data_IF_021408573941
#
_entry.id   IF_021408573941
#
_cell.length_a   1.000
_cell.length_b   1.000
_cell.length_c   1.000
_cell.angle_alpha   90.00
_cell.angle_beta   90.00
_cell.angle_gamma   90.00
#
_symmetry.space_group_name_H-M   'P 1'
#
loop_
_entity.id
_entity.type
_entity.pdbx_description
1 polymer ?
#
# COMPACT_ATOMS: atom_id res chain seq x y z
N UNK A 1 1.40 25.81 -8.12
CA UNK A 1 1.51 24.93 -6.10
C UNK A 1 0.94 23.92 -6.62
N UNK A 2 0.93 22.48 -6.24
CA UNK A 2 0.81 21.26 -6.99
C UNK A 2 -0.35 21.08 -5.56
N UNK A 3 -1.53 21.02 -5.77
CA UNK A 3 -2.15 20.42 -4.88
C UNK A 3 -2.13 19.11 -4.42
N UNK A 4 -2.98 19.06 -3.19
CA UNK A 4 -2.55 17.70 -2.59
C UNK A 4 -3.62 17.99 -1.14
N UNK A 5 -4.79 16.87 -1.00
CA UNK A 5 -5.00 15.79 -0.98
C UNK A 5 -5.75 15.01 -1.50
N UNK A 6 -6.25 14.04 -1.85
CA UNK A 6 -7.43 13.12 -1.86
C UNK A 6 -6.68 11.82 -1.08
N UNK A 7 -7.07 11.62 0.31
CA UNK A 7 -6.95 10.49 1.20
C UNK A 7 -7.88 9.54 1.02
N UNK A 8 -7.76 8.94 0.50
CA UNK A 8 -8.98 7.50 0.38
C UNK A 8 -8.10 6.03 1.80
N UNK A 9 -9.16 6.32 2.10
CA UNK A 9 -8.84 5.33 3.54
C UNK A 9 -9.97 4.18 2.65
N UNK A 10 -9.71 3.03 2.29
CA UNK A 10 -10.39 2.01 2.09
C UNK A 10 -10.68 0.86 3.04
N UNK A 11 -11.75 0.25 3.45
CA UNK A 11 -11.68 -0.65 4.60
C UNK A 11 -11.98 -2.07 3.27
N UNK A 12 -11.26 -2.84 3.80
CA UNK A 12 -11.68 -4.13 3.17
C UNK A 12 -13.31 -5.18 4.04
N UNK A 13 -14.16 -4.70 3.18
CA UNK A 13 -15.06 -5.27 3.68
C UNK A 13 -14.97 -6.64 3.33
N UNK A 14 -15.48 -7.64 4.71
CA UNK A 14 -14.99 -9.30 4.03
C UNK A 14 -16.18 -9.54 3.39
N UNK A 15 -17.30 -8.84 3.41
CA UNK A 15 -18.66 -9.41 2.59
C UNK A 15 -18.83 -8.52 1.54
N UNK A 16 -18.28 -8.12 0.75
CA UNK A 16 -19.26 -7.19 -0.19
C UNK A 16 -17.81 -7.23 -1.57
N UNK A 17 -18.39 -7.32 -2.63
CA UNK A 17 -17.68 -6.96 -4.28
C UNK A 17 -17.35 -6.12 -4.25
N UNK A 18 -15.40 -5.79 -3.83
CA UNK A 18 -15.14 -4.59 -4.08
C UNK A 18 -15.42 -3.71 -5.61
N UNK A 19 -15.65 -3.00 -4.89
CA UNK A 19 -15.63 -1.16 -6.38
C UNK A 19 -14.67 -1.09 -6.10
N UNK A 20 -13.43 -1.51 -6.63
CA UNK A 20 -12.18 -0.45 -7.20
C UNK A 20 -12.52 -0.42 -8.81
N UNK A 21 -12.02 0.54 -9.34
CA UNK A 21 -11.91 0.84 -10.84
C UNK A 21 -11.29 0.02 -10.84
N UNK A 22 -10.84 -1.25 -11.34
CA UNK A 22 -9.77 -2.00 -11.46
C UNK A 22 -8.78 -1.64 -12.83
N UNK A 23 -7.86 -0.91 -12.14
CA UNK A 23 -6.48 -0.38 -13.18
C UNK A 23 -5.39 -1.10 -12.98
N UNK A 24 -5.44 -2.51 -13.10
CA UNK A 24 -4.85 -3.70 -13.52
C UNK A 24 -4.09 -3.37 -14.71
N UNK A 25 -2.75 -3.25 -14.12
CA UNK A 25 -1.72 -2.73 -15.24
C UNK A 25 -1.17 -1.24 -15.47
N UNK A 26 -2.69 -0.49 -15.20
CA UNK A 26 -2.35 1.02 -15.17
C UNK A 26 -1.35 1.28 -14.51
N UNK A 27 -0.78 1.19 -13.26
CA UNK A 27 0.29 1.37 -12.41
C UNK A 27 1.21 0.84 -12.32
N UNK A 28 2.65 1.37 -12.84
CA UNK A 28 3.97 0.34 -12.76
C UNK A 28 4.37 0.77 -11.33
N UNK A 29 4.51 -0.50 -10.52
CA UNK A 29 5.56 -0.53 -9.30
C UNK A 29 7.09 -0.31 -9.42
N UNK A 30 7.08 0.79 -8.43
CA UNK A 30 8.45 1.75 -8.18
C UNK A 30 8.98 0.74 -7.40
N UNK A 31 8.64 0.85 -5.83
CA UNK A 31 9.71 0.41 -4.77
C UNK A 31 8.30 -0.17 -4.07
N UNK A 32 8.37 -1.20 -3.40
CA UNK A 32 8.13 -1.64 -1.62
C UNK A 32 9.21 -1.48 -0.81
N UNK A 33 8.47 -0.66 -0.11
CA UNK A 33 9.22 -0.48 1.14
C UNK A 33 8.85 -1.23 2.40
N UNK A 34 9.43 -1.67 3.33
CA UNK A 34 9.59 -2.45 4.79
C UNK A 34 9.61 -1.58 5.75
N UNK A 35 8.94 -0.43 6.97
CA UNK A 35 9.34 -0.40 7.61
C UNK A 35 8.65 -0.73 9.41
N UNK A 36 9.73 -0.84 9.87
CA UNK A 36 9.59 -1.38 11.46
C UNK A 36 9.02 -0.55 12.50
N UNK A 37 8.13 -0.64 13.48
CA UNK A 37 7.84 0.24 14.78
C UNK A 37 8.45 -0.25 15.87
N UNK A 38 8.41 0.26 16.91
CA UNK A 38 7.99 -0.28 18.01
C UNK A 38 7.22 1.20 18.62
N UNK A 39 5.99 0.25 19.54
CA UNK A 39 5.21 0.93 20.00
C UNK A 39 5.91 1.62 21.30
N UNK A 40 6.34 2.94 22.12
CA UNK A 40 6.79 3.33 22.79
C UNK A 40 6.19 5.16 23.98
N UNK A 41 5.27 4.84 24.68
CA UNK A 41 4.62 5.49 25.80
C UNK A 41 3.49 5.83 24.20
N UNK A 42 2.97 5.65 23.51
CA UNK A 42 1.57 5.67 22.58
C UNK A 42 1.93 6.06 21.71
N UNK A 43 3.44 6.44 21.00
CA UNK A 43 4.20 6.88 19.70
C UNK A 43 4.91 5.54 18.73
N UNK A 44 4.41 5.23 17.66
CA UNK A 44 5.50 4.33 17.02
C UNK A 44 6.88 5.15 16.55
N UNK A 45 7.94 4.26 17.21
CA UNK A 45 9.02 4.72 16.98
C UNK A 45 9.50 4.29 15.90
N UNK A 46 10.42 4.60 14.89
CA UNK A 46 10.78 3.19 13.66
C UNK A 46 12.43 3.04 14.28
N UNK A 47 12.39 1.55 13.93
CA UNK A 47 13.17 0.89 14.18
C UNK A 47 13.98 0.58 12.78
N UNK A 48 15.63 0.58 13.06
CA UNK A 48 16.92 0.12 11.84
C UNK A 48 17.37 -1.00 12.43
N UNK A 49 17.20 -1.99 11.25
CA UNK A 49 17.85 -3.38 11.61
C UNK A 49 19.29 -2.97 11.02
N UNK A 50 20.63 -3.24 11.98
CA UNK A 50 22.06 -3.54 11.57
C UNK A 50 21.97 -4.74 12.15
N UNK A 51 23.01 -5.42 11.13
CA UNK A 51 23.50 -6.77 11.23
C UNK A 51 22.49 -7.45 12.29
N UNK A 52 21.31 -7.63 11.76
CA UNK A 52 20.41 -8.42 12.50
C UNK A 52 19.49 -8.08 14.12
N UNK A 53 20.11 -7.08 14.35
CA UNK A 53 19.75 -6.41 15.77
C UNK A 53 18.99 -5.01 15.53
N UNK A 54 18.22 -4.83 16.30
CA UNK A 54 17.11 -3.68 16.43
C UNK A 54 17.69 -2.33 17.09
N UNK A 55 17.59 -0.92 16.31
CA UNK A 55 18.46 -0.17 16.76
C UNK A 55 17.15 1.27 16.68
N UNK A 56 17.65 1.87 17.44
CA UNK A 56 17.01 3.34 17.44
C UNK A 56 17.96 4.61 17.07
N UNK A 57 17.30 5.57 15.85
CA UNK A 57 18.51 6.44 16.09
C UNK A 57 18.20 7.76 16.79
N UNK A 58 19.55 7.68 17.27
CA UNK A 58 19.22 9.16 18.43
C UNK A 58 20.97 9.96 17.58
N UNK A 59 20.11 11.35 17.33
CA UNK A 59 20.89 12.33 16.44
C UNK A 59 21.75 11.43 15.72
N UNK A 60 21.01 10.65 14.36
CA UNK A 60 21.67 9.63 13.38
C UNK A 60 22.63 9.07 13.43
N UNK A 61 23.07 8.26 15.07
CA UNK A 61 23.65 7.18 15.55
C UNK A 61 22.60 6.23 15.58
N UNK A 62 23.02 5.00 14.85
CA UNK A 62 22.13 3.96 15.42
C UNK A 62 22.44 3.13 16.39
N UNK A 63 21.87 2.99 17.39
CA UNK A 63 21.90 2.93 19.19
C UNK A 63 21.00 1.41 19.31
N UNK A 64 22.00 0.02 19.39
CA UNK A 64 21.28 -0.65 19.37
C UNK A 64 20.03 -0.68 20.60
N UNK A 65 18.91 -0.89 21.34
CA UNK A 65 18.33 -1.63 21.82
C UNK A 65 18.54 -2.27 22.63
N UNK A 66 18.35 -2.38 24.29
CA UNK A 66 18.06 -3.07 25.62
C UNK A 66 17.16 -3.05 25.65
N UNK A 67 16.40 -4.12 26.55
CA UNK A 67 16.34 -5.28 25.57
C UNK A 67 15.76 -4.79 24.12
N UNK A 68 16.17 -6.51 23.43
CA UNK A 68 15.86 -6.68 22.04
C UNK A 68 14.42 -6.65 21.93
N UNK A 69 13.61 -5.84 21.24
CA UNK A 69 12.34 -6.28 21.21
C UNK A 69 11.96 -7.53 20.47
N UNK A 70 11.11 -8.31 20.62
CA UNK A 70 10.02 -9.55 20.33
C UNK A 70 9.93 -9.78 19.15
N UNK A 71 9.58 -10.33 17.84
CA UNK A 71 8.77 -10.49 16.84
C UNK A 71 7.36 -9.77 16.83
N UNK A 72 6.82 -9.95 18.26
CA UNK A 72 5.13 -10.07 18.67
C UNK A 72 5.29 -8.78 18.96
N UNK A 73 6.03 -7.67 19.54
CA UNK A 73 6.33 -6.49 19.66
C UNK A 73 6.44 -5.48 18.88
N UNK A 74 6.94 -5.56 17.50
CA UNK A 74 7.19 -5.09 16.39
C UNK A 74 5.69 -5.01 14.78
N UNK A 75 5.43 -3.54 15.24
CA UNK A 75 4.37 -3.31 13.94
C UNK A 75 5.55 -3.27 12.72
N UNK A 76 4.98 -3.66 11.88
CA UNK A 76 5.32 -4.28 10.17
C UNK A 76 4.36 -3.29 9.11
N UNK A 77 5.10 -2.21 9.09
CA UNK A 77 3.84 -1.42 7.63
C UNK A 77 5.09 -1.59 6.29
N UNK A 78 4.08 -1.98 5.40
CA UNK A 78 4.56 -1.90 4.34
C UNK A 78 4.19 -0.69 3.16
N UNK A 79 4.78 0.42 2.51
CA UNK A 79 4.43 0.85 1.69
C UNK A 79 4.84 0.53 0.03
N UNK A 80 3.57 0.51 -0.71
CA UNK A 80 3.97 0.00 -2.43
C UNK A 80 3.72 1.73 -2.83
N UNK A 81 4.46 2.20 -3.58
CA UNK A 81 4.93 3.47 -4.40
C UNK A 81 4.75 2.85 -5.81
N UNK A 82 3.76 3.57 -6.49
CA UNK A 82 3.42 3.42 -8.22
C UNK A 82 3.59 4.59 -8.91
N UNK A 83 3.74 4.41 -9.82
CA UNK A 83 3.01 5.70 -10.83
C UNK A 83 2.19 5.36 -11.89
N UNK A 84 1.47 6.06 -12.69
CA UNK A 84 0.68 6.32 -13.60
C UNK A 84 1.45 5.94 -14.93
N UNK A 85 0.73 4.54 -15.78
CA UNK A 85 1.97 4.47 -17.11
C UNK A 85 1.79 5.79 -18.23
N UNK A 86 0.62 6.28 -18.01
CA UNK A 86 0.66 7.20 -18.91
C UNK A 86 0.28 8.57 -18.75
N UNK A 87 0.38 8.67 -17.01
CA UNK A 87 0.98 10.08 -16.58
C UNK A 87 1.94 9.79 -15.40
N UNK A 88 3.27 9.98 -15.71
CA UNK A 88 4.19 9.23 -14.62
C UNK A 88 4.34 10.88 -13.59
N UNK A 89 3.45 11.68 -13.57
CA UNK A 89 3.78 12.84 -12.71
C UNK A 89 2.37 12.76 -11.99
N UNK A 90 1.46 11.68 -12.42
CA UNK A 90 0.46 11.01 -11.53
C UNK A 90 0.51 9.71 -10.51
N UNK A 91 1.18 10.04 -9.40
CA UNK A 91 1.80 8.97 -8.16
C UNK A 91 0.93 8.76 -7.21
N UNK A 92 1.03 7.31 -6.47
CA UNK A 92 0.20 6.33 -5.75
C UNK A 92 1.18 6.23 -4.62
N UNK A 93 1.00 6.38 -3.50
CA UNK A 93 1.78 5.04 -2.28
C UNK A 93 0.52 4.34 -1.65
N UNK A 94 0.37 3.49 -1.40
CA UNK A 94 -0.28 2.80 -1.05
C UNK A 94 0.39 1.90 0.36
N UNK A 95 -0.16 2.54 1.60
CA UNK A 95 0.52 2.15 3.11
C UNK A 95 -0.75 0.97 3.68
N UNK A 96 -0.14 -0.01 4.27
CA UNK A 96 -0.81 -1.22 5.11
C UNK A 96 0.07 -1.85 6.00
N UNK A 97 -0.27 -2.38 7.13
CA UNK A 97 -0.10 -3.29 8.18
C UNK A 97 0.28 -4.52 7.68
N UNK A 98 1.55 -4.82 7.22
CA UNK A 98 1.46 -6.35 7.39
C UNK A 98 1.08 -6.99 8.84
N UNK A 99 1.96 -6.69 9.84
CA UNK A 99 1.61 -6.92 11.06
C UNK A 99 1.26 -6.03 12.47
N UNK A 100 0.94 -6.10 13.37
CA UNK A 100 0.41 -5.09 14.30
C UNK A 100 0.28 -6.05 15.37
N UNK A 101 0.83 -5.69 16.55
CA UNK A 101 0.97 -6.28 17.99
C UNK A 101 -0.48 -6.04 18.43
N UNK A 102 -0.95 -6.99 19.01
CA UNK A 102 -2.83 -7.51 19.56
C UNK A 102 -3.91 -7.09 18.95
N UNK A 103 -3.42 -7.02 17.51
CA UNK A 103 -4.68 -6.80 15.89
C UNK A 103 -4.27 -8.25 14.79
N UNK A 104 -5.51 -8.39 15.23
CA UNK A 104 -5.30 -9.79 13.68
C UNK A 104 -5.48 -8.95 12.53
N UNK A 105 -4.57 -8.78 11.55
CA UNK A 105 -4.27 -8.58 10.75
C UNK A 105 -5.24 -7.05 10.47
N UNK A 106 -4.87 -5.88 9.99
CA UNK A 106 -5.54 -4.49 9.67
C UNK A 106 -6.08 -4.59 8.29
N UNK A 107 -7.34 -4.50 7.85
CA UNK A 107 -7.91 -4.61 6.76
C UNK A 107 -7.89 -3.40 6.25
N UNK A 108 -7.30 -2.57 6.70
CA UNK A 108 -7.10 -0.71 6.16
C UNK A 108 -6.26 -0.36 5.39
N UNK A 109 -5.96 -0.29 4.51
CA UNK A 109 -5.63 0.54 3.67
C UNK A 109 -5.27 1.89 3.36
N UNK A 110 -4.44 3.16 3.49
CA UNK A 110 -4.39 3.90 3.18
C UNK A 110 -3.76 3.93 2.00
N UNK A 111 -4.37 4.64 0.90
CA UNK A 111 -4.00 5.70 -0.56
C UNK A 111 -4.26 7.07 -0.51
N UNK A 112 -2.50 6.99 -1.21
CA UNK A 112 -2.25 8.79 -1.52
C UNK A 112 -2.06 9.15 -2.81
N UNK A 113 -2.81 9.87 -3.14
CA UNK A 113 -2.28 10.13 -4.63
C UNK A 113 -1.78 11.27 -4.96
N UNK A 114 -0.59 11.85 -5.46
CA UNK A 114 -0.08 13.15 -5.75
C UNK A 114 0.07 13.33 -7.33
N UNK A 115 0.35 14.61 -7.80
CA UNK A 115 -0.23 14.56 -8.68
C UNK A 115 -1.49 15.52 -9.54
N UNK A 116 -1.82 15.09 -10.59
CA UNK A 116 -3.44 15.16 -11.36
C UNK A 116 -3.92 14.10 -11.99
N UNK A 117 -4.96 13.75 -11.84
CA UNK A 117 -5.47 12.73 -12.96
C UNK A 117 -5.66 13.29 -14.17
N UNK A 118 -5.21 12.17 -15.22
CA UNK A 118 -5.54 12.75 -16.32
C UNK A 118 -6.39 11.60 -17.45
N UNK A 119 -7.30 11.53 -16.33
CA UNK A 119 -8.29 10.08 -17.16
C UNK A 119 -8.30 8.91 -17.07
N UNK A 120 -8.77 8.23 -17.60
CA UNK A 120 -8.52 6.89 -17.28
C UNK A 120 -7.84 6.48 -18.51
N UNK A 121 -7.05 5.07 -18.31
CA UNK A 121 -6.82 4.65 -19.80
C UNK A 121 -7.96 3.02 -20.19
N UNK A 122 -7.90 2.82 -21.29
CA UNK A 122 -7.74 1.57 -21.83
C UNK A 122 -6.67 0.17 -20.95
N UNK A 123 -7.57 -0.63 -20.61
CA UNK A 123 -6.86 -2.17 -20.08
C UNK A 123 -6.57 -2.72 -20.92
N UNK A 124 -5.26 -2.87 -20.94
CA UNK A 124 -4.34 -4.32 -21.17
C UNK A 124 -3.72 -3.44 -23.03
N UNK A 125 -3.51 -4.67 -23.71
CA UNK A 125 -2.92 -4.28 -25.19
C UNK A 125 -4.51 -3.53 -26.09
N UNK A 126 -5.19 -3.54 -25.37
CA UNK A 126 -6.30 -2.67 -25.97
C UNK A 126 -6.02 -1.16 -26.99
N UNK A 127 -5.09 -1.39 -28.27
CA UNK A 127 -4.60 -0.09 -28.10
C UNK A 127 -6.22 1.22 -29.23
N UNK A 128 -7.32 0.44 -29.01
CA UNK A 128 -8.32 1.47 -29.32
C UNK A 128 -9.89 1.01 -29.30
N UNK A 129 -10.22 1.50 -28.26
CA UNK A 129 -11.69 1.31 -27.95
C UNK A 129 -12.13 3.04 -27.45
N UNK A 130 -13.43 3.22 -27.95
CA UNK A 130 -14.16 4.53 -26.97
C UNK A 130 -14.98 3.59 -25.87
N UNK A 131 -15.58 2.26 -25.81
CA UNK A 131 -15.96 1.79 -25.28
C UNK A 131 -15.26 1.97 -23.80
N UNK A 132 -16.55 2.88 -22.65
CA UNK A 132 -15.88 2.19 -21.46
C UNK A 132 -16.18 1.06 -20.60
N UNK A 133 -15.31 0.66 -19.84
CA UNK A 133 -14.83 -0.82 -19.99
C UNK A 133 -16.21 -0.96 -18.96
N UNK A 134 -16.55 -2.34 -19.35
CA UNK A 134 -17.46 -3.14 -18.70
C UNK A 134 -17.10 -4.34 -17.71
N UNK A 135 -17.58 -4.62 -16.35
CA UNK A 135 -17.21 -5.47 -15.60
C UNK A 135 -17.70 -6.65 -16.27
N UNK A 136 -16.63 -7.78 -16.56
CA UNK A 136 -17.60 -9.13 -16.24
C UNK A 136 -17.88 -9.53 -14.86
N UNK A 137 -19.11 -9.55 -14.99
CA UNK A 137 -19.78 -10.36 -13.90
C UNK A 137 -19.53 -11.62 -13.73
N UNK A 138 -19.18 -11.87 -12.51
CA UNK A 138 -18.99 -13.04 -12.16
C UNK A 138 -19.90 -14.15 -12.22
N UNK A 139 -20.49 -14.23 -13.69
CA UNK A 139 -21.37 -15.72 -14.13
C UNK A 139 -19.97 -16.69 -13.93
N UNK A 140 -20.25 -18.19 -13.06
CA UNK A 140 -19.90 -18.73 -13.16
C UNK A 140 -19.06 -19.88 -13.92
N UNK A 141 -17.48 -19.65 -14.67
CA UNK A 141 -17.33 -20.72 -15.00
C UNK A 141 -17.83 -22.04 -14.49
N UNK A 142 -18.88 -22.75 -14.81
CA UNK A 142 -18.93 -23.89 -14.51
C UNK A 142 -18.33 -24.64 -15.62
N UNK A 143 -16.65 -25.33 -15.27
CA UNK A 143 -16.28 -26.08 -16.19
C UNK A 143 -17.29 -27.28 -16.19
N UNK A 144 -17.58 -27.74 -17.26
CA UNK A 144 -18.74 -29.15 -17.65
C UNK A 144 -17.42 -30.36 -16.57
N UNK A 145 -18.13 -31.02 -15.25
CA UNK A 145 -18.07 -32.61 -15.32
C UNK A 145 -19.04 -33.25 -15.25
#
# INVERSE_FOLDING_TARGET
MPMMKVTVIWSLEKEGKRKFVDDCGSWRGISMKTIEYLANQGFLETLYKKKGIYCRSVKRTQVPLDPQPETSEIYTMKRYYTKFVTSPNYQRRITWFEQMPEEENSTEVVVECLGEWQGSAPHGNAKRTTQPYKRTTRTTLNNNQ
#
